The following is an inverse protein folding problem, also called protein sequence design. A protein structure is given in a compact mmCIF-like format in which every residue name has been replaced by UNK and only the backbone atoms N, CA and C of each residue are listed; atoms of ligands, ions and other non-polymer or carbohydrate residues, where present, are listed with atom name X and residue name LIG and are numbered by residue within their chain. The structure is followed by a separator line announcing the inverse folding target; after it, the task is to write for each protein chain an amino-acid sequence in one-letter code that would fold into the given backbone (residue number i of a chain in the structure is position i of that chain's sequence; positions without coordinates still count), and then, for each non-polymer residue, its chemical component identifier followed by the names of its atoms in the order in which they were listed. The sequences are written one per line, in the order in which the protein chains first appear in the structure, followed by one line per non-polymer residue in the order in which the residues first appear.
data_IF_857082522187
#
_entry.id   IF_857082522187
#
_cell.length_a   1.000
_cell.length_b   1.000
_cell.length_c   1.000
_cell.angle_alpha   90.00
_cell.angle_beta   90.00
_cell.angle_gamma   90.00
#
_symmetry.space_group_name_H-M   'P 1'
#
loop_
_entity.id
_entity.type
_entity.pdbx_description
1 polymer ?
#
# COMPACT_ATOMS: atom_id res chain seq x y z
N UNK A 1 -20.60 -17.55 -8.29
CA UNK A 1 -19.24 -17.45 -7.84
C UNK A 1 -18.98 -16.07 -8.32
N UNK A 2 -18.04 -14.61 -7.54
CA UNK A 2 -17.66 -13.90 -7.74
C UNK A 2 -16.58 -14.42 -8.57
N UNK A 3 -16.04 -13.96 -9.73
CA UNK A 3 -14.68 -13.88 -10.57
C UNK A 3 -13.82 -13.54 -9.73
N UNK A 4 -12.09 -14.42 -9.80
CA UNK A 4 -11.36 -14.17 -8.81
C UNK A 4 -10.92 -12.65 -8.76
N UNK A 5 -11.30 -12.19 -9.94
CA UNK A 5 -10.50 -10.50 -10.09
C UNK A 5 -11.62 -9.47 -9.39
N UNK A 6 -12.92 -9.62 -9.14
CA UNK A 6 -13.82 -9.26 -8.25
C UNK A 6 -13.11 -9.21 -6.82
N UNK A 7 -12.90 -10.27 -6.64
CA UNK A 7 -12.18 -10.38 -4.86
C UNK A 7 -11.20 -9.40 -5.02
N UNK A 8 -10.04 -9.86 -5.87
CA UNK A 8 -9.25 -8.79 -5.66
C UNK A 8 -9.35 -7.13 -6.21
N UNK A 9 -10.13 -6.79 -7.30
CA UNK A 9 -10.88 -5.74 -6.86
C UNK A 9 -11.70 -4.44 -5.37
N UNK A 10 -11.98 -5.91 -4.84
CA UNK A 10 -13.31 -5.39 -3.66
C UNK A 10 -11.68 -5.02 -2.56
N UNK A 11 -10.41 -6.23 -2.55
CA UNK A 11 -9.76 -5.75 -1.40
C UNK A 11 -9.09 -4.40 -1.62
N UNK A 12 -8.53 -3.92 -3.33
CA UNK A 12 -7.74 -3.09 -3.66
C UNK A 12 -8.28 -1.42 -3.16
N UNK A 13 -10.21 -1.76 -3.81
CA UNK A 13 -10.81 -0.78 -3.25
C UNK A 13 -10.62 -0.04 -1.36
N UNK A 14 -10.87 -1.62 -0.54
CA UNK A 14 -10.44 -1.57 1.44
C UNK A 14 -9.66 -0.52 1.22
N UNK A 15 -8.00 -1.01 0.53
CA UNK A 15 -7.02 -0.36 0.42
C UNK A 15 -6.62 0.94 0.39
N UNK A 16 -7.72 1.66 -0.55
CA UNK A 16 -7.56 2.77 -1.50
C UNK A 16 -8.46 3.46 -0.43
N UNK A 17 -9.17 3.00 0.20
CA UNK A 17 -10.21 3.83 1.04
C UNK A 17 -9.33 4.02 2.58
N UNK A 18 -8.55 3.43 2.83
CA UNK A 18 -8.26 3.38 4.21
C UNK A 18 -6.71 4.47 3.26
N UNK A 19 -6.02 4.14 2.99
CA UNK A 19 -5.44 5.22 2.20
C UNK A 19 -6.13 7.12 1.66
N UNK A 20 -7.02 7.18 1.56
CA UNK A 20 -7.80 8.14 1.18
C UNK A 20 -8.07 8.89 2.43
N UNK A 21 -8.36 8.07 4.00
CA UNK A 21 -9.00 8.24 5.13
C UNK A 21 -7.71 9.23 6.06
N UNK A 22 -6.46 8.41 5.76
CA UNK A 22 -5.02 9.06 6.16
C UNK A 22 -4.57 10.42 5.34
N UNK A 23 -5.00 10.20 4.13
CA UNK A 23 -4.43 11.67 3.12
C UNK A 23 -5.80 12.62 3.67
N UNK A 24 -6.70 12.72 3.96
CA UNK A 24 -8.23 13.28 4.98
C UNK A 24 -7.63 13.60 6.13
N UNK A 25 -7.11 13.16 6.96
CA UNK A 25 -7.00 13.49 8.27
C UNK A 25 -5.29 14.19 8.31
N UNK A 26 -4.54 14.14 7.25
CA UNK A 26 -3.34 14.83 7.08
C UNK A 26 -3.70 16.22 6.10
N UNK A 27 -4.90 16.42 5.57
CA UNK A 27 -5.63 17.74 5.14
C UNK A 27 -6.44 18.78 6.42
N UNK A 28 -7.03 18.03 7.31
CA UNK A 28 -7.24 17.96 8.15
C UNK A 28 -6.70 18.77 9.29
N UNK A 29 -5.26 18.62 9.40
CA UNK A 29 -4.22 18.94 9.94
C UNK A 29 -4.03 19.98 9.71
N UNK A 30 -3.64 20.56 8.22
CA UNK A 30 -3.45 22.34 7.53
C UNK A 30 -4.02 22.71 8.60
N UNK A 31 -3.13 24.54 8.59
CA UNK A 31 -4.32 25.54 8.73
C UNK A 31 -5.18 25.38 8.04
N UNK A 32 -6.17 26.23 8.20
CA UNK A 32 -7.20 26.93 7.17
C UNK A 32 -7.36 27.63 6.04
N UNK A 33 -6.57 28.64 6.18
CA UNK A 33 -5.82 29.75 5.53
C UNK A 33 -5.47 28.19 4.06
N UNK A 34 -4.48 27.16 4.69
CA UNK A 34 -4.21 26.64 3.33
C UNK A 34 -5.12 26.18 2.98
N UNK A 35 -6.40 25.51 3.07
CA UNK A 35 -7.54 24.59 2.64
C UNK A 35 -7.74 24.93 1.60
N UNK A 36 -8.31 24.81 0.81
CA UNK A 36 -8.98 24.89 -0.38
C UNK A 36 -10.31 24.51 -0.76
N UNK A 37 -11.18 24.24 -1.02
CA UNK A 37 -12.85 23.48 -1.84
C UNK A 37 -12.31 22.49 -2.29
N UNK A 38 -11.45 22.29 -3.59
CA UNK A 38 -11.02 21.12 -4.37
C UNK A 38 -9.11 21.05 -3.76
N UNK A 39 -8.89 21.13 -2.95
CA UNK A 39 -7.74 20.68 -2.57
C UNK A 39 -6.62 18.94 -3.44
N UNK A 40 -6.28 18.90 -3.76
CA UNK A 40 -5.43 17.62 -4.53
C UNK A 40 -4.86 17.01 -3.72
N UNK A 41 -4.94 15.79 -4.06
CA UNK A 41 -3.72 15.02 -3.30
C UNK A 41 -2.49 15.14 -2.81
N UNK A 42 -1.68 16.05 -4.22
CA UNK A 42 -0.46 16.35 -4.36
C UNK A 42 -0.30 17.60 -3.33
N UNK A 43 -0.94 18.34 -3.61
CA UNK A 43 -1.25 19.89 -2.63
C UNK A 43 -1.25 19.38 -1.35
N UNK A 44 -2.01 18.27 -0.56
CA UNK A 44 -2.43 18.44 0.47
C UNK A 44 -0.83 17.28 0.93
N UNK A 45 -0.45 17.06 0.34
CA UNK A 45 1.23 16.04 0.78
C UNK A 45 2.34 17.42 0.56
N UNK A 46 2.50 18.10 -0.26
CA UNK A 46 3.51 19.16 -0.49
C UNK A 46 3.26 20.04 0.80
N UNK A 47 2.05 20.68 1.56
CA UNK A 47 1.24 21.35 2.18
C UNK A 47 1.95 20.47 3.71
N UNK A 48 1.78 19.84 3.60
CA UNK A 48 2.05 19.49 4.85
C UNK A 48 3.73 18.77 5.51
N UNK A 49 4.30 19.12 4.24
CA UNK A 49 5.67 18.78 4.36
C UNK A 49 6.01 20.08 4.91
N UNK A 50 5.58 20.99 3.98
CA UNK A 50 5.93 22.24 4.87
C UNK A 50 5.63 23.07 5.96
N UNK A 51 4.24 22.73 6.34
CA UNK A 51 3.47 22.55 7.56
C UNK A 51 4.71 21.79 8.57
N UNK A 52 4.90 20.81 8.60
CA UNK A 52 5.87 19.97 9.55
C UNK A 52 6.83 20.45 9.58
N UNK A 53 7.83 21.64 8.52
CA UNK A 53 8.84 22.18 8.59
C UNK A 53 8.45 23.88 9.18
N UNK A 54 7.79 24.48 8.77
CA UNK A 54 7.25 25.48 9.51
C UNK A 54 7.35 25.29 11.01
N UNK A 55 6.71 24.43 11.17
CA UNK A 55 6.62 23.72 13.14
C UNK A 55 7.66 23.76 13.75
N UNK A 56 8.70 22.75 12.70
CA UNK A 56 9.83 22.57 13.46
C UNK A 56 10.94 23.58 13.59
N UNK A 57 10.72 24.53 12.38
CA UNK A 57 11.27 25.79 12.58
C UNK A 57 10.64 26.87 14.08
N UNK A 58 9.69 26.98 14.14
CA UNK A 58 9.25 27.73 15.03
C UNK A 58 9.40 27.45 16.53
N UNK A 59 9.33 26.30 16.26
CA UNK A 59 10.01 25.11 18.21
C UNK A 59 11.14 25.49 18.38
N UNK A 60 12.21 25.51 17.11
CA UNK A 60 13.39 25.28 17.21
C UNK A 60 13.89 26.84 17.55
N UNK A 61 12.89 27.36 17.49
CA UNK A 61 13.29 28.75 17.93
C UNK A 61 12.76 29.40 19.01
N UNK A 62 11.93 28.75 19.65
CA UNK A 62 11.32 28.69 21.09
C UNK A 62 12.42 28.14 22.28
N UNK A 63 12.76 27.16 22.01
CA UNK A 63 13.80 26.84 22.99
C UNK A 63 15.44 25.59 22.02
N UNK A 64 16.62 26.16 22.78
CA UNK A 64 17.30 24.97 22.12
C UNK A 64 17.02 23.56 22.42
N UNK A 65 16.80 22.88 21.46
CA UNK A 65 16.23 21.55 21.79
C UNK A 65 17.86 20.86 21.64
N UNK A 66 18.18 19.72 23.01
CA UNK A 66 19.44 19.50 22.98
C UNK A 66 18.71 18.12 22.98
N UNK A 67 19.59 17.58 21.61
CA UNK A 67 19.26 16.05 21.54
C UNK A 67 20.52 15.01 22.19
N UNK A 68 19.78 15.11 23.78
CA UNK A 68 20.67 13.57 24.53
C UNK A 68 20.84 12.61 23.33
N UNK A 69 21.72 12.31 22.78
CA UNK A 69 22.45 11.09 21.45
C UNK A 69 22.74 10.33 22.85
N UNK A 70 22.20 9.64 23.76
CA UNK A 70 22.75 8.55 24.36
C UNK A 70 22.84 7.19 23.82
N UNK A 71 23.44 7.17 22.78
CA UNK A 71 23.87 5.62 22.40
C UNK A 71 24.35 4.54 23.36
N UNK A 72 23.36 3.91 23.78
CA UNK A 72 23.82 2.58 25.03
C UNK A 72 23.52 1.66 23.69
N UNK A 73 24.82 1.23 22.99
CA UNK A 73 25.08 -0.49 22.49
C UNK A 73 24.62 -1.11 23.84
N UNK A 74 24.04 -1.95 23.70
CA UNK A 74 24.03 -3.00 24.13
C UNK A 74 23.95 -4.59 22.95
N UNK A 75 25.43 -4.82 22.75
CA UNK A 75 25.86 -6.14 21.70
C UNK A 75 25.04 -7.38 22.59
N UNK A 76 24.38 -8.47 21.51
CA UNK A 76 24.94 -9.97 21.73
C UNK A 76 23.88 -10.29 22.75
N UNK A 77 22.99 -11.04 22.27
CA UNK A 77 22.57 -12.60 22.19
C UNK A 77 22.32 -13.26 21.30
N UNK A 78 23.47 -14.57 20.69
CA UNK A 78 22.64 -15.33 19.60
C UNK A 78 22.07 -16.06 20.49
N UNK A 79 20.64 -16.52 20.12
CA UNK A 79 20.33 -17.97 20.21
C UNK A 79 19.70 -18.62 19.42
N UNK A 80 21.02 -19.91 19.14
CA UNK A 80 20.85 -20.76 18.22
C UNK A 80 19.59 -22.04 18.81
N UNK A 81 19.11 -22.74 17.48
CA UNK A 81 18.44 -23.80 17.93
C UNK A 81 17.11 -23.63 18.33
N UNK A 82 16.24 -25.01 18.73
CA UNK A 82 16.12 -26.19 18.04
C UNK A 82 15.25 -26.55 17.13
N UNK A 83 15.20 -27.59 16.15
CA UNK A 83 14.27 -28.12 15.33
C UNK A 83 13.84 -29.39 15.80
N UNK A 84 12.10 -29.63 15.49
CA UNK A 84 11.87 -30.80 15.84
C UNK A 84 10.34 -30.80 15.35
N UNK A 85 10.68 -31.92 14.07
CA UNK A 85 10.02 -32.31 13.08
C UNK A 85 8.56 -33.06 14.30
N UNK A 86 7.43 -32.79 13.71
CA UNK A 86 6.27 -33.89 13.30
C UNK A 86 5.30 -33.72 12.44
N UNK A 87 5.36 -34.43 11.68
CA UNK A 87 4.34 -34.97 10.20
C UNK A 87 2.89 -35.20 11.36
N UNK A 88 1.55 -35.47 10.38
CA UNK A 88 0.39 -35.96 10.29
C UNK A 88 -0.16 -34.76 8.77
N UNK A 89 -0.42 -35.83 7.51
CA UNK A 89 -1.35 -36.47 7.32
C UNK A 89 -2.39 -35.57 7.21
N UNK A 90 -2.74 -35.10 5.79
CA UNK A 90 -3.23 -35.87 4.82
C UNK A 90 -4.40 -36.13 4.27
N UNK A 91 -4.98 -34.84 2.94
CA UNK A 91 -6.07 -35.16 2.38
C UNK A 91 -6.34 -34.28 0.87
N UNK A 92 -5.84 -35.56 0.06
CA UNK A 92 -5.71 -35.01 -1.25
C UNK A 92 -7.28 -34.43 -1.84
N UNK A 93 -7.27 -33.21 -2.64
CA UNK A 93 -8.26 -33.00 -3.49
C UNK A 93 -7.50 -32.25 -4.60
N UNK A 94 -6.85 -32.60 -5.50
CA UNK A 94 -6.40 -32.49 -7.35
C UNK A 94 -7.36 -33.31 -8.07
N UNK A 95 -8.86 -32.51 -8.59
CA UNK A 95 -9.27 -32.51 -9.48
C UNK A 95 -8.66 -32.09 -10.72
N UNK A 96 -7.56 -32.73 -11.18
CA UNK A 96 -7.52 -32.28 -12.76
C UNK A 96 -8.10 -32.59 -13.27
N UNK A 97 -8.74 -31.37 -14.26
CA UNK A 97 -9.44 -31.19 -15.57
C UNK A 97 -8.32 -30.24 -16.50
N UNK A 98 -7.75 -31.25 -17.21
CA UNK A 98 -7.18 -30.69 -18.33
C UNK A 98 -7.46 -31.18 -19.76
N UNK A 99 -8.18 -29.85 -19.72
CA UNK A 99 -8.76 -30.05 -21.43
C UNK A 99 -9.01 -28.35 -22.39
N UNK A 100 -8.08 -28.23 -23.00
CA UNK A 100 -8.76 -27.26 -24.34
C UNK A 100 -8.44 -25.98 -23.59
N UNK A 101 -7.03 -25.37 -23.97
CA UNK A 101 -6.29 -23.78 -23.48
C UNK A 101 -5.88 -24.00 -25.01
N UNK A 102 -6.34 -23.81 -26.09
CA UNK A 102 -5.66 -23.36 -27.38
C UNK A 102 -6.44 -23.31 -28.79
N UNK A 103 -6.94 -22.00 -28.82
CA UNK A 103 -7.76 -21.73 -29.96
C UNK A 103 -8.26 -20.68 -29.82
N UNK A 104 -8.28 -19.55 -28.96
CA UNK A 104 -9.17 -18.49 -28.60
C UNK A 104 -8.38 -17.05 -29.04
N UNK A 105 -7.34 -16.71 -29.46
CA UNK A 105 -6.60 -15.73 -29.20
C UNK A 105 -6.57 -15.75 -30.86
N UNK A 106 -6.37 -16.65 -31.35
CA UNK A 106 -6.77 -16.30 -33.02
C UNK A 106 -7.53 -15.13 -33.54
N UNK A 107 -8.69 -15.94 -33.10
CA UNK A 107 -10.23 -14.65 -33.73
C UNK A 107 -10.37 -13.73 -33.31
N UNK A 108 -9.13 -12.92 -32.33
CA UNK A 108 -9.31 -11.13 -31.74
C UNK A 108 -8.47 -10.71 -33.17
N UNK A 109 -7.68 -11.13 -33.58
CA UNK A 109 -6.96 -10.56 -34.35
C UNK A 109 -8.18 -10.03 -36.02
N UNK A 110 -8.84 -11.30 -36.49
CA UNK A 110 -9.32 -11.65 -37.75
C UNK A 110 -10.36 -10.75 -37.14
N UNK A 111 -11.12 -10.63 -36.36
CA UNK A 111 -12.15 -10.06 -35.94
C UNK A 111 -11.86 -8.34 -36.29
N UNK A 112 -10.75 -7.58 -35.44
CA UNK A 112 -10.42 -6.16 -35.80
C UNK A 112 -10.39 -5.80 -37.43
N UNK A 113 -9.68 -7.13 -38.11
CA UNK A 113 -9.56 -6.24 -39.71
C UNK A 113 -10.88 -6.71 -40.82
N UNK A 114 -12.30 -7.22 -40.58
CA UNK A 114 -12.94 -7.36 -40.93
C UNK A 114 -13.82 -5.89 -41.27
N UNK A 115 -13.57 -4.61 -39.78
CA UNK A 115 -14.31 -3.51 -40.01
C UNK A 115 -13.84 -2.51 -40.85
N UNK A 116 -12.78 -2.38 -41.33
CA UNK A 116 -12.15 -1.31 -42.08
C UNK A 116 -12.00 -1.46 -43.65
N UNK A 117 -13.11 -1.89 -44.34
CA UNK A 117 -13.38 -1.88 -45.68
C UNK A 117 -14.80 -1.32 -46.28
#
# INVERSE_FOLDING_TARGET
MPKNDEKRNARERRRVQGLNHYIQTLRNKLPEEWKSKKMSKLEIIQKSSVYIQHLRNFLSLTEPFVLDNSNRQSESSNNRNDGSNRQSEGSNNRESDDSNRQSEDSNFYNKTMTVLN
#
